data_IF_452521379510
#
_entry.id   IF_452521379510
#
_cell.length_a   1.000
_cell.length_b   1.000
_cell.length_c   1.000
_cell.angle_alpha   90.00
_cell.angle_beta   90.00
_cell.angle_gamma   90.00
#
_symmetry.space_group_name_H-M   'P 1'
#
loop_
_entity.id
_entity.type
_entity.pdbx_description
1 polymer ?
#
# COMPACT_ATOMS: atom_id res chain seq x y z
N UNK A 1 -18.57 2.26 -11.42
CA UNK A 1 -18.40 2.73 -12.75
C UNK A 1 -17.10 4.24 -12.66
N UNK A 2 -16.02 4.07 -11.41
CA UNK A 2 -15.23 5.06 -11.55
C UNK A 2 -13.57 4.81 -12.05
N UNK A 3 -13.95 3.85 -13.13
CA UNK A 3 -12.57 3.34 -13.80
C UNK A 3 -12.33 4.29 -15.39
N UNK A 4 -13.36 4.97 -15.86
CA UNK A 4 -13.17 5.62 -17.42
C UNK A 4 -13.62 6.86 -17.17
N UNK A 5 -12.81 7.93 -17.40
CA UNK A 5 -12.55 8.81 -17.52
C UNK A 5 -12.31 10.03 -16.46
N UNK A 6 -12.42 9.37 -15.20
CA UNK A 6 -11.85 10.20 -14.01
C UNK A 6 -10.60 10.92 -14.33
N UNK A 7 -10.38 12.37 -14.17
CA UNK A 7 -9.23 13.35 -13.71
C UNK A 7 -8.48 12.50 -12.41
N UNK A 8 -7.21 13.03 -12.79
CA UNK A 8 -6.33 12.27 -11.38
C UNK A 8 -6.54 12.94 -10.13
N UNK A 9 -7.40 13.94 -10.19
CA UNK A 9 -7.80 14.36 -8.59
C UNK A 9 -8.81 14.07 -7.96
N UNK A 10 -9.99 13.56 -9.25
CA UNK A 10 -11.58 12.79 -9.09
C UNK A 10 -10.85 11.35 -8.53
N UNK A 11 -9.44 10.56 -8.95
CA UNK A 11 -8.83 9.25 -8.42
C UNK A 11 -8.57 9.60 -7.00
N UNK A 12 -7.73 10.62 -6.60
CA UNK A 12 -7.36 11.26 -5.34
C UNK A 12 -8.40 11.25 -4.16
N UNK A 13 -9.28 12.03 -4.63
CA UNK A 13 -10.94 12.41 -3.91
C UNK A 13 -11.59 11.12 -3.40
N UNK A 14 -11.97 10.38 -4.59
CA UNK A 14 -12.15 9.19 -4.24
C UNK A 14 -11.77 8.33 -3.69
N UNK A 15 -10.20 7.88 -3.81
CA UNK A 15 -9.19 7.10 -2.61
C UNK A 15 -9.14 7.46 -1.42
N UNK A 16 -8.89 9.00 -1.25
CA UNK A 16 -9.91 9.46 0.43
C UNK A 16 -10.58 9.23 0.80
N UNK A 17 -11.48 9.45 0.10
CA UNK A 17 -13.54 9.22 0.47
C UNK A 17 -13.43 7.62 1.07
N UNK A 18 -12.70 6.97 0.03
CA UNK A 18 -12.79 5.16 0.57
C UNK A 18 -12.17 5.01 1.66
N UNK A 19 -10.72 5.59 1.95
CA UNK A 19 -10.34 5.62 2.80
C UNK A 19 -11.06 6.02 4.49
N UNK A 20 -11.92 6.87 4.48
CA UNK A 20 -12.99 7.42 5.50
C UNK A 20 -14.15 6.50 5.46
N UNK A 21 -14.90 5.94 4.40
CA UNK A 21 -15.72 4.64 4.59
C UNK A 21 -15.35 3.63 5.20
N UNK A 22 -13.98 3.50 5.04
CA UNK A 22 -13.41 2.08 5.61
C UNK A 22 -12.85 2.81 7.15
N UNK A 23 -12.79 3.73 7.58
CA UNK A 23 -12.42 3.94 8.93
C UNK A 23 -13.84 4.22 9.82
N UNK A 24 -15.03 4.75 9.18
CA UNK A 24 -16.44 5.15 9.82
C UNK A 24 -17.21 3.17 9.71
N UNK A 25 -16.59 2.60 8.49
CA UNK A 25 -17.81 0.78 9.16
C UNK A 25 -17.19 0.10 9.62
N UNK A 26 -17.58 -0.41 10.34
CA UNK A 26 -17.59 -1.66 11.56
C UNK A 26 -17.21 -2.45 10.59
N UNK A 27 -15.88 -3.62 11.32
CA UNK A 27 -15.37 -4.84 10.33
C UNK A 27 -16.16 -5.84 10.06
N UNK A 28 -17.19 -6.12 10.74
CA UNK A 28 -18.58 -7.13 10.35
C UNK A 28 -19.03 -6.86 9.44
N UNK A 29 -19.06 -5.59 8.90
CA UNK A 29 -19.68 -4.67 7.80
C UNK A 29 -18.63 -4.78 6.61
N UNK A 30 -17.50 -4.63 6.77
CA UNK A 30 -16.62 -4.50 5.81
C UNK A 30 -16.13 -5.87 4.84
N UNK A 31 -16.59 -7.45 6.08
CA UNK A 31 -16.10 -8.70 5.13
C UNK A 31 -16.38 -8.48 3.90
N UNK A 32 -17.74 -8.38 3.86
CA UNK A 32 -18.39 -8.59 1.77
C UNK A 32 -17.44 -8.01 1.20
N UNK A 33 -16.85 -6.89 1.17
CA UNK A 33 -16.64 -5.90 0.10
C UNK A 33 -15.13 -5.57 0.46
N UNK A 34 -14.22 -6.26 1.43
CA UNK A 34 -12.84 -6.26 0.96
C UNK A 34 -12.33 -6.93 0.32
N UNK A 35 -12.72 -7.99 -0.13
CA UNK A 35 -12.22 -8.96 -1.47
C UNK A 35 -12.46 -7.89 -2.37
N UNK A 36 -13.42 -7.38 -2.79
CA UNK A 36 -13.77 -6.38 -4.19
C UNK A 36 -13.18 -5.60 -4.03
N UNK A 37 -12.72 -4.82 -2.86
CA UNK A 37 -12.09 -3.25 -3.05
C UNK A 37 -10.30 -3.74 -3.15
N UNK A 38 -10.02 -4.69 -2.07
CA UNK A 38 -8.31 -4.83 -2.51
C UNK A 38 -7.63 -5.02 -3.54
N UNK A 39 -8.35 -6.11 -4.88
CA UNK A 39 -7.77 -5.91 -5.73
C UNK A 39 -7.54 -4.89 -6.62
N UNK A 40 -8.43 -4.61 -6.85
CA UNK A 40 -8.26 -2.96 -7.82
C UNK A 40 -7.42 -2.11 -6.69
N UNK A 41 -7.32 -1.38 -5.82
CA UNK A 41 -6.58 -1.05 -5.20
C UNK A 41 -4.83 -1.34 -5.53
N UNK A 42 -4.80 -2.79 -4.72
CA UNK A 42 -3.58 -2.90 -5.11
C UNK A 42 -2.97 -2.53 -6.75
N UNK A 43 -4.07 -2.84 -7.67
CA UNK A 43 -3.72 -2.86 -9.21
C UNK A 43 -3.40 -1.33 -9.23
N UNK A 44 -4.14 -0.46 -8.88
CA UNK A 44 -3.68 1.31 -8.90
C UNK A 44 -2.55 1.68 -8.79
N UNK A 45 -2.17 1.08 -7.51
CA UNK A 45 -0.68 1.32 -6.93
C UNK A 45 -0.03 0.63 -7.57
N UNK A 46 0.09 -0.58 -8.22
CA UNK A 46 0.85 -0.93 -8.85
C UNK A 46 1.02 0.42 -10.56
N UNK A 47 0.33 1.28 -11.25
CA UNK A 47 -0.20 1.33 -12.16
C UNK A 47 0.27 3.32 -12.53
N UNK A 48 0.76 3.58 -13.73
CA UNK A 48 1.46 4.33 -13.92
C UNK A 48 0.57 6.12 -13.62
N UNK A 49 0.24 6.13 -12.15
CA UNK A 49 -0.88 7.08 -11.69
C UNK A 49 0.20 8.43 -11.01
N UNK A 50 -0.14 9.76 -11.18
CA UNK A 50 -0.09 10.67 -10.28
C UNK A 50 0.54 10.40 -9.06
N UNK A 51 1.58 11.30 -8.28
CA UNK A 51 1.73 10.57 -7.11
C UNK A 51 0.93 10.83 -5.81
N UNK A 52 -0.30 11.59 -6.29
CA UNK A 52 -1.27 12.15 -5.24
C UNK A 52 -1.65 10.79 -4.87
N UNK A 53 -2.58 10.30 -6.61
CA UNK A 53 -3.85 9.38 -6.45
C UNK A 53 -2.71 7.95 -5.91
N UNK A 54 -1.39 7.37 -5.96
CA UNK A 54 -0.90 6.99 -5.22
C UNK A 54 -0.68 6.73 -3.91
N UNK A 55 -0.16 7.33 -2.94
CA UNK A 55 -0.44 8.22 -2.22
C UNK A 55 -1.96 7.99 -0.64
N UNK A 56 -3.01 8.49 -1.75
CA UNK A 56 -4.22 8.69 -1.19
C UNK A 56 -4.27 6.76 -0.99
N UNK A 57 -4.19 6.37 -2.61
CA UNK A 57 -4.44 4.77 -2.44
C UNK A 57 -3.72 4.19 -1.38
N UNK A 58 -2.62 4.12 -0.86
CA UNK A 58 -1.92 3.74 0.23
C UNK A 58 -2.29 4.07 1.05
N UNK A 59 -2.35 5.46 1.68
CA UNK A 59 -3.42 5.49 2.71
C UNK A 59 -4.03 4.33 3.20
N UNK A 60 -5.55 4.07 2.31
CA UNK A 60 -6.57 3.53 1.82
C UNK A 60 -6.32 2.04 2.42
N UNK A 61 -5.76 1.87 1.59
CA UNK A 61 -4.88 0.14 1.23
C UNK A 61 -4.36 -0.11 3.35
N UNK A 62 -3.58 0.50 3.43
CA UNK A 62 -2.88 0.39 4.91
C UNK A 62 -4.14 0.67 6.00
N UNK A 63 -5.44 1.52 5.92
CA UNK A 63 -6.70 1.82 6.81
C UNK A 63 -7.07 -0.14 6.45
N UNK A 64 -7.22 -0.33 5.08
CA UNK A 64 -7.97 -1.52 5.01
C UNK A 64 -6.85 -2.64 5.68
N UNK A 65 -5.69 -2.67 5.63
CA UNK A 65 -4.84 -3.66 6.23
C UNK A 65 -5.20 -4.11 7.97
N UNK A 66 -4.81 -2.95 8.12
CA UNK A 66 -5.13 -2.68 10.38
C UNK A 66 -6.26 -3.18 10.10
N UNK A 67 -7.58 -2.86 9.30
CA UNK A 67 -9.25 -3.06 9.84
C UNK A 67 -9.49 -4.39 8.89
N UNK A 68 -9.05 -4.61 8.29
CA UNK A 68 -9.47 -6.12 7.58
C UNK A 68 -9.14 -7.50 8.58
N UNK A 69 -7.44 -6.92 8.79
CA UNK A 69 -6.57 -8.01 9.31
C UNK A 69 -6.40 -9.30 8.63
N UNK A 70 -7.08 -10.47 8.77
CA UNK A 70 -6.58 -11.58 8.20
C UNK A 70 -7.58 -11.93 7.31
N UNK A 71 -8.60 -10.92 6.69
CA UNK A 71 -9.28 -10.96 5.56
C UNK A 71 -8.09 -10.64 4.23
N UNK A 72 -6.89 -9.92 4.83
CA UNK A 72 -6.15 -9.35 3.99
C UNK A 72 -5.06 -10.52 3.50
N UNK A 73 -5.48 -11.05 4.13
CA UNK A 73 -4.07 -12.30 4.00
C UNK A 73 -3.73 -13.09 2.84
N UNK A 74 -4.87 -13.40 1.84
CA UNK A 74 -4.38 -13.73 0.45
C UNK A 74 -4.09 -12.59 -0.68
N UNK A 75 -3.95 -11.45 0.10
CA UNK A 75 -3.38 -10.50 -1.04
C UNK A 75 -2.42 -9.96 -0.28
N UNK A 76 -1.71 -10.45 0.70
CA UNK A 76 -0.04 -10.45 1.21
C UNK A 76 1.14 -9.93 -0.04
N UNK A 77 1.05 -12.06 -0.90
CA UNK A 77 1.78 -11.40 -1.60
C UNK A 77 2.32 -10.46 -2.86
N UNK A 78 1.03 -10.12 -3.01
CA UNK A 78 0.83 -9.24 -4.47
C UNK A 78 0.85 -7.28 -3.73
N UNK A 79 0.48 -7.77 -2.42
CA UNK A 79 0.99 -6.05 -1.23
C UNK A 79 2.66 -5.94 -1.56
N UNK A 80 3.23 -7.23 -1.38
CA UNK A 80 4.85 -7.17 -0.73
C UNK A 80 5.31 -6.27 -2.24
N UNK A 81 5.16 -7.03 -3.67
CA UNK A 81 5.72 -6.87 -4.26
C UNK A 81 4.93 -5.04 -5.15
N UNK A 82 4.09 -4.67 -4.23
CA UNK A 82 3.84 -3.33 -4.93
C UNK A 82 4.35 -2.28 -3.43
N UNK A 83 4.41 -2.77 -2.16
CA UNK A 83 5.19 -1.69 -1.34
C UNK A 83 6.87 -1.42 -1.84
N UNK A 84 7.48 -2.90 -1.99
CA UNK A 84 8.85 -2.58 -2.73
C UNK A 84 8.64 -1.99 -3.75
N UNK A 85 7.73 -1.98 -5.04
CA UNK A 85 7.86 -0.70 -6.16
C UNK A 85 7.98 0.49 -6.01
N UNK A 86 6.68 0.86 -4.32
CA UNK A 86 6.42 2.52 -4.21
C UNK A 86 7.31 2.78 -3.31
N UNK A 87 8.48 1.67 -2.12
CA UNK A 87 9.64 2.04 -1.78
C UNK A 87 10.85 2.86 -2.79
N UNK A 88 10.69 2.26 -4.09
CA UNK A 88 11.46 3.22 -4.98
C UNK A 88 10.69 4.38 -5.64
N UNK A 89 9.62 4.79 -5.42
CA UNK A 89 8.82 5.65 -5.88
C UNK A 89 9.36 7.32 -5.79
N UNK A 90 9.55 7.94 -6.90
CA UNK A 90 10.42 9.38 -6.96
C UNK A 90 9.52 10.74 -5.76
N UNK A 91 8.41 10.02 -5.85
CA UNK A 91 7.53 11.14 -4.41
C UNK A 91 8.43 10.39 -3.21
N UNK A 92 8.71 11.67 -2.64
CA UNK A 92 9.23 11.44 -1.08
C UNK A 92 7.68 10.90 -0.12
N UNK A 93 6.82 11.30 -0.78
CA UNK A 93 5.48 11.01 0.23
C UNK A 93 5.27 9.52 0.18
N UNK A 94 5.32 9.44 -1.38
CA UNK A 94 4.47 7.86 -1.82
C UNK A 94 5.77 6.88 -0.86
N UNK A 95 7.15 6.99 -0.55
CA UNK A 95 7.85 6.55 -0.19
C UNK A 95 7.30 6.34 1.58
N UNK A 96 7.58 7.47 1.80
CA UNK A 96 7.05 7.53 3.73
C UNK A 96 5.90 6.61 3.71
N UNK A 97 4.82 6.99 3.43
CA UNK A 97 3.54 6.21 3.19
C UNK A 97 3.82 4.50 3.48
N UNK A 98 4.85 4.20 2.21
CA UNK A 98 5.14 3.01 1.72
C UNK A 98 5.90 2.53 3.23
N UNK A 99 6.58 2.92 3.66
CA UNK A 99 7.46 2.27 5.03
C UNK A 99 6.58 2.57 6.21
N UNK A 100 5.32 3.31 6.46
CA UNK A 100 4.36 3.11 7.14
C UNK A 100 3.46 1.36 6.88
N UNK A 101 2.93 1.76 5.69
CA UNK A 101 2.59 0.22 4.79
C UNK A 101 2.95 -1.26 5.29
N UNK A 102 4.59 -1.02 5.43
CA UNK A 102 5.55 -1.93 5.44
C UNK A 102 5.05 -2.59 7.10
N UNK A 103 5.31 -1.65 8.57
CA UNK A 103 5.12 -1.90 9.37
C UNK A 103 3.86 -2.70 9.64
N UNK A 104 2.86 -2.24 8.92
CA UNK A 104 1.51 -2.75 9.26
C UNK A 104 1.21 -4.24 8.41
N UNK A 105 2.10 -4.23 7.10
CA UNK A 105 2.47 -5.21 6.58
C UNK A 105 2.61 -6.36 7.54
N UNK A 106 3.88 -6.20 8.07
CA UNK A 106 4.27 -7.46 8.98
C UNK A 106 3.67 -8.12 9.93
N UNK A 107 2.95 -7.17 10.53
CA UNK A 107 2.40 -7.31 11.79
C UNK A 107 0.78 -8.70 11.22
N UNK A 108 0.50 -8.98 9.59
CA UNK A 108 -0.09 -9.84 9.23
C UNK A 108 0.37 -11.00 8.63
N UNK A 109 1.64 -10.77 8.01
CA UNK A 109 2.31 -11.77 7.01
C UNK A 109 2.58 -12.85 8.20
N UNK A 110 3.19 -14.11 7.90
CA UNK A 110 3.70 -15.36 8.41
C UNK A 110 4.73 -15.50 8.35
N UNK A 111 5.84 -14.77 7.67
CA UNK A 111 7.23 -14.89 7.78
C UNK A 111 7.72 -13.33 7.41
N UNK A 112 8.44 -12.78 7.72
CA UNK A 112 9.40 -11.60 7.92
C UNK A 112 10.73 -12.10 6.59
N UNK A 113 11.66 -13.28 6.77
CA UNK A 113 12.35 -13.43 6.29
C UNK A 113 12.92 -12.89 5.02
N UNK A 114 11.69 -13.65 4.18
CA UNK A 114 11.98 -13.03 2.39
C UNK A 114 11.65 -11.64 2.12
N UNK A 115 11.17 -11.18 2.65
CA UNK A 115 10.74 -9.51 2.67
C UNK A 115 12.33 -8.69 3.25
N UNK A 116 12.61 -9.06 4.21
CA UNK A 116 13.98 -8.68 4.79
C UNK A 116 15.23 -9.01 3.70
N UNK A 117 15.11 -10.07 3.30
CA UNK A 117 16.39 -10.50 2.14
C UNK A 117 16.01 -9.53 0.92
N UNK A 118 14.51 -9.34 0.49
CA UNK A 118 14.17 -8.39 -0.79
C UNK A 118 14.52 -6.65 -0.51
N UNK A 119 14.40 -6.54 0.46
CA UNK A 119 14.49 -5.13 0.96
C UNK A 119 16.31 -4.98 1.09
N UNK A 120 16.92 -5.71 1.62
CA UNK A 120 18.59 -5.69 1.85
C UNK A 120 19.20 -5.36 0.01
N UNK A 121 18.47 -6.44 -0.82
CA UNK A 121 18.84 -6.76 -1.95
C UNK A 121 18.87 -5.28 -3.38
N UNK A 122 17.31 -4.42 -2.86
CA UNK A 122 16.57 -3.46 -3.12
C UNK A 122 17.55 -2.27 -2.84
N UNK A 123 18.00 -2.65 -1.58
CA UNK A 123 18.78 -1.36 -1.12
C UNK A 123 20.20 -1.09 -1.51
N UNK A 124 20.82 -2.19 -2.15
CA UNK A 124 21.92 -2.16 -2.18
C UNK A 124 21.93 -1.22 -4.47
N UNK A 125 21.04 -1.80 -5.00
CA UNK A 125 20.97 -1.38 -6.05
C UNK A 125 20.39 -0.06 -6.24
N UNK A 126 19.65 -0.03 -5.18
CA UNK A 126 18.59 1.49 -5.72
C UNK A 126 19.69 2.76 -5.56
N UNK A 127 19.11 3.89 -5.64
CA UNK A 127 19.70 4.98 -6.13
C UNK A 127 19.79 5.68 -4.73
N UNK A 128 20.53 6.71 -4.12
CA UNK A 128 20.31 7.21 -2.79
C UNK A 128 18.47 7.59 -2.35
N UNK A 129 17.81 8.25 -2.50
CA UNK A 129 16.64 8.51 -1.75
C UNK A 129 16.06 7.15 -1.96
N UNK A 130 15.44 6.07 -2.69
CA UNK A 130 15.04 5.31 -2.65
C UNK A 130 15.47 3.96 -1.53
N UNK A 131 16.99 4.10 -1.76
CA UNK A 131 18.09 3.49 -0.52
C UNK A 131 17.24 3.72 0.70
N UNK A 132 17.36 5.00 1.32
CA UNK A 132 16.88 5.34 2.41
C UNK A 132 15.80 4.79 3.12
N UNK A 133 14.81 4.55 2.00
CA UNK A 133 13.71 4.32 1.99
C UNK A 133 12.93 2.67 2.33
N UNK A 134 13.88 1.94 1.38
CA UNK A 134 14.84 0.76 1.13
C UNK A 134 14.75 0.73 3.68
N UNK A 135 16.28 1.27 3.66
CA UNK A 135 16.89 1.00 5.51
C UNK A 135 15.64 1.25 6.22
N UNK A 136 14.65 2.60 6.32
CA UNK A 136 13.74 3.07 6.51
C UNK A 136 12.27 1.84 7.04
N UNK A 137 12.25 1.23 6.15
CA UNK A 137 11.67 -0.14 5.44
C UNK A 137 11.99 -1.56 6.65
N UNK A 138 13.36 -1.40 6.61
CA UNK A 138 14.05 -2.60 7.48
C UNK A 138 14.15 -2.21 9.07
N UNK A 139 14.07 -0.66 9.72
CA UNK A 139 14.01 -0.41 11.04
C UNK A 139 12.17 -0.97 11.42
N UNK A 140 11.27 -0.96 10.11
CA UNK A 140 9.89 -1.44 10.94
C UNK A 140 9.77 -2.93 10.65
N UNK A 141 10.42 -3.78 10.11
CA UNK A 141 10.05 -5.28 10.01
C UNK A 141 10.58 -5.60 11.24
#
# INVERSE_FOLDING_TARGET
AVAHGATPEAREQGAEGLGEIVVATPEAALKPVVVKMSGPLIRVMSDRYPWQVKAAILKTTTLLLVKAGPMMKPFLPQLQTTLLKCLAESSRVVRARTVRAVGKYVLLGPRVDPLIAELISAAKTADKAAQVSYIQALEVV
#
